data_IF_524473420018
#
_entry.id   IF_524473420018
#
_cell.length_a   1.000
_cell.length_b   1.000
_cell.length_c   1.000
_cell.angle_alpha   90.00
_cell.angle_beta   90.00
_cell.angle_gamma   90.00
#
_symmetry.space_group_name_H-M   'P 1'
#
loop_
_entity.id
_entity.type
_entity.pdbx_description
1 polymer ?
#
# COMPACT_ATOMS: atom_id res chain seq x y z
N UNK A 1 17.64 -25.56 -15.58
CA UNK A 1 15.95 -24.55 -16.10
C UNK A 1 15.25 -25.10 -14.85
N UNK A 2 14.13 -24.37 -14.10
CA UNK A 2 13.45 -24.60 -13.44
C UNK A 2 11.66 -24.03 -14.50
N UNK A 3 10.71 -24.46 -14.54
CA UNK A 3 9.75 -24.14 -14.98
C UNK A 3 8.49 -24.11 -13.79
N UNK A 4 7.71 -23.08 -14.18
CA UNK A 4 6.33 -22.70 -12.81
C UNK A 4 5.14 -22.36 -14.17
N UNK A 5 4.23 -22.80 -13.51
CA UNK A 5 2.77 -21.82 -14.65
C UNK A 5 2.79 -20.14 -14.38
N UNK A 6 3.35 -19.66 -13.07
CA UNK A 6 3.34 -18.46 -12.92
C UNK A 6 4.13 -18.07 -12.21
N UNK A 7 5.36 -17.06 -12.43
CA UNK A 7 6.03 -15.94 -11.88
C UNK A 7 5.77 -14.89 -11.50
N UNK A 8 5.79 -14.77 -10.11
CA UNK A 8 5.63 -13.19 -9.55
C UNK A 8 6.95 -12.62 -9.13
N UNK A 9 7.32 -11.01 -9.63
CA UNK A 9 8.66 -9.92 -9.08
C UNK A 9 8.34 -9.57 -8.36
N UNK A 10 8.60 -9.55 -6.79
CA UNK A 10 7.85 -8.57 -6.07
C UNK A 10 7.29 -9.76 -5.06
N UNK A 11 7.64 -10.38 -3.54
CA UNK A 11 7.37 -10.73 -2.40
C UNK A 11 6.71 -9.91 -1.57
N UNK A 12 6.11 -7.93 -1.95
CA UNK A 12 5.76 -6.97 -1.10
C UNK A 12 3.99 -7.46 -0.80
N UNK A 13 3.31 -6.64 -0.69
CA UNK A 13 1.99 -6.67 -0.37
C UNK A 13 1.05 -7.27 -1.94
N UNK A 14 1.48 -6.42 -3.00
CA UNK A 14 1.43 -6.65 -4.48
C UNK A 14 1.08 -8.34 -4.85
N UNK A 15 2.55 -8.42 -4.59
CA UNK A 15 2.84 -10.12 -5.12
C UNK A 15 2.34 -10.88 -4.06
N UNK A 16 2.59 -10.65 -2.84
CA UNK A 16 2.20 -11.75 -1.93
C UNK A 16 0.25 -12.02 -1.74
N UNK A 17 -0.22 -10.92 -1.75
CA UNK A 17 -1.36 -11.08 -2.17
C UNK A 17 -2.19 -11.85 -2.88
N UNK A 18 -1.54 -11.27 -4.25
CA UNK A 18 -1.93 -12.07 -5.65
C UNK A 18 -1.24 -13.45 -5.90
N UNK A 19 -0.11 -13.67 -4.93
CA UNK A 19 -0.29 -15.54 -5.02
C UNK A 19 -0.80 -16.24 -3.82
N UNK A 20 -0.91 -15.47 -2.74
CA UNK A 20 -2.79 -15.99 -1.75
C UNK A 20 -3.69 -16.40 -2.54
N UNK A 21 -4.15 -15.39 -3.74
CA UNK A 21 -5.66 -15.76 -4.19
C UNK A 21 -5.49 -16.23 -5.01
N UNK A 22 -4.32 -16.36 -5.90
CA UNK A 22 -4.36 -17.44 -7.21
C UNK A 22 -4.21 -18.93 -6.31
N UNK A 23 -3.35 -19.14 -5.53
CA UNK A 23 -3.51 -20.58 -4.99
C UNK A 23 -5.05 -20.81 -4.11
N UNK A 24 -5.85 -19.85 -3.37
CA UNK A 24 -7.49 -20.18 -3.25
C UNK A 24 -8.11 -20.39 -4.47
N UNK A 25 -7.66 -19.79 -5.49
CA UNK A 25 -8.48 -20.61 -6.88
C UNK A 25 -7.81 -21.35 -7.59
N UNK A 26 -7.01 -22.55 -6.90
CA UNK A 26 -5.99 -24.04 -7.53
C UNK A 26 -4.83 -23.44 -8.24
N UNK A 27 -4.36 -22.09 -8.87
CA UNK A 27 -3.35 -22.03 -9.21
C UNK A 27 -2.31 -21.80 -7.98
N UNK A 28 -1.23 -23.35 -8.41
CA UNK A 28 -0.74 -23.60 -7.15
C UNK A 28 1.16 -23.86 -7.60
N UNK A 29 1.37 -23.79 -8.96
CA UNK A 29 2.50 -23.80 -9.43
C UNK A 29 3.11 -22.36 -9.34
N UNK A 30 3.04 -21.59 -8.61
CA UNK A 30 3.68 -20.14 -8.45
C UNK A 30 4.84 -19.83 -7.81
N UNK A 31 6.03 -19.42 -8.52
CA UNK A 31 7.61 -18.94 -8.01
C UNK A 31 7.33 -17.10 -7.78
N UNK A 32 7.51 -17.13 -6.28
CA UNK A 32 7.59 -15.49 -6.21
C UNK A 32 9.12 -15.23 -6.03
N UNK A 33 9.64 -14.08 -6.61
CA UNK A 33 11.16 -13.96 -6.62
C UNK A 33 11.02 -12.49 -6.41
N UNK A 34 11.76 -12.54 -4.82
CA UNK A 34 12.02 -11.44 -4.10
C UNK A 34 13.42 -11.05 -4.22
N UNK A 35 13.78 -9.84 -4.35
CA UNK A 35 15.12 -9.10 -4.95
C UNK A 35 15.94 -8.97 -3.22
N UNK A 36 15.60 -9.05 -2.12
CA UNK A 36 15.56 -8.83 -0.79
C UNK A 36 16.00 -10.00 0.10
N UNK A 37 16.90 -10.38 0.88
CA UNK A 37 16.92 -11.20 1.74
C UNK A 37 15.61 -11.43 2.61
N UNK A 38 14.83 -10.55 2.69
CA UNK A 38 13.75 -10.51 3.67
C UNK A 38 12.29 -10.23 2.66
N UNK A 39 11.18 -10.58 3.01
CA UNK A 39 9.98 -10.03 2.40
C UNK A 39 9.23 -8.18 3.30
N UNK A 40 9.08 -7.56 2.26
CA UNK A 40 8.60 -6.40 2.75
C UNK A 40 9.99 -5.44 3.00
N UNK A 41 10.86 -5.54 2.51
CA UNK A 41 12.18 -4.55 3.10
C UNK A 41 11.77 -3.24 2.83
N UNK A 42 11.32 -3.25 1.42
CA UNK A 42 10.85 -1.62 0.80
C UNK A 42 9.36 -1.11 1.49
N UNK A 43 8.82 -0.41 0.79
CA UNK A 43 7.24 0.04 0.89
C UNK A 43 6.25 -0.65 1.81
N UNK A 44 6.13 -2.17 1.67
CA UNK A 44 5.43 -2.78 2.53
C UNK A 44 5.76 -2.91 4.02
N UNK A 45 7.35 -2.68 4.60
CA UNK A 45 7.40 -3.18 5.60
C UNK A 45 8.16 -1.45 5.73
N UNK A 46 8.14 -0.51 4.84
CA UNK A 46 8.43 0.99 5.63
C UNK A 46 7.26 1.80 5.24
N UNK A 47 5.50 1.89 5.67
CA UNK A 47 4.65 2.56 5.98
C UNK A 47 4.32 2.55 7.45
N UNK A 48 3.34 3.34 7.27
CA UNK A 48 2.34 3.89 8.48
C UNK A 48 1.57 3.20 8.98
N UNK A 49 1.77 1.70 8.57
CA UNK A 49 0.85 0.76 9.22
C UNK A 49 -1.06 0.87 9.11
N UNK A 50 -1.09 1.77 8.54
CA UNK A 50 -3.12 2.51 8.71
C UNK A 50 -3.29 2.33 7.63
N UNK A 51 -4.55 1.50 8.33
CA UNK A 51 -6.00 1.04 6.96
C UNK A 51 -7.38 2.24 6.70
N UNK A 52 -7.14 2.74 5.97
CA UNK A 52 -7.83 3.92 5.42
C UNK A 52 -8.85 3.35 4.53
N UNK A 53 -10.11 3.76 5.08
CA UNK A 53 -11.43 3.66 3.45
C UNK A 53 -12.07 4.51 3.04
N UNK A 54 -11.69 5.94 3.54
CA UNK A 54 -12.29 7.10 2.75
C UNK A 54 -10.93 7.75 2.19
N UNK A 55 -11.24 8.00 0.88
CA UNK A 55 -10.02 7.82 -0.24
C UNK A 55 -10.25 9.27 -1.52
N UNK A 56 -9.06 10.15 -2.14
CA UNK A 56 -9.81 10.56 -2.97
C UNK A 56 -10.18 10.12 -4.32
N UNK A 57 -9.54 9.39 -4.63
CA UNK A 57 -9.87 8.57 -5.90
C UNK A 57 -11.19 7.58 -6.03
N UNK A 58 -12.63 7.71 -6.30
CA UNK A 58 -13.61 7.06 -6.27
C UNK A 58 -13.38 5.36 -6.85
N UNK A 59 -12.30 5.47 -7.58
CA UNK A 59 -11.94 3.76 -8.03
C UNK A 59 -11.98 3.10 -7.06
N UNK A 60 -10.99 3.76 -6.49
CA UNK A 60 -10.21 2.85 -5.29
C UNK A 60 -11.33 2.70 -3.77
N UNK A 61 -12.41 3.06 -3.27
CA UNK A 61 -13.33 3.01 -2.62
C UNK A 61 -13.95 1.75 -2.18
N UNK A 62 -13.95 0.61 -3.35
CA UNK A 62 -14.32 -0.53 -3.53
C UNK A 62 -13.03 -0.92 -3.00
N UNK A 63 -11.98 -1.48 -2.92
CA UNK A 63 -10.49 -1.74 -2.92
C UNK A 63 -10.20 -1.90 -1.81
N UNK A 64 -11.12 -0.46 -0.83
CA UNK A 64 -10.40 0.58 0.24
C UNK A 64 -11.14 -0.79 1.32
N UNK A 65 -12.33 -0.99 0.69
CA UNK A 65 -13.81 -1.15 1.95
C UNK A 65 -13.10 -2.75 2.38
N UNK A 66 -12.82 -3.20 0.82
CA UNK A 66 -13.03 -4.67 0.88
C UNK A 66 -12.00 -5.46 1.43
N UNK A 67 -10.69 -4.56 1.56
CA UNK A 67 -9.66 -4.62 2.18
C UNK A 67 -9.52 -4.96 3.54
N UNK A 68 -10.14 -3.50 4.05
CA UNK A 68 -10.48 -3.35 5.03
C UNK A 68 -11.34 -4.34 6.19
N UNK A 69 -12.44 -4.63 5.12
CA UNK A 69 -13.50 -5.67 5.50
C UNK A 69 -12.57 -7.36 5.81
N UNK A 70 -11.97 -7.69 5.05
CA UNK A 70 -11.03 -8.68 4.64
C UNK A 70 -10.08 -8.34 6.30
N UNK A 71 -9.53 -7.70 6.60
CA UNK A 71 -8.77 -7.77 7.97
C UNK A 71 -9.45 -7.97 9.63
N UNK A 72 -10.74 -7.45 9.64
CA UNK A 72 -11.57 -7.53 10.61
C UNK A 72 -12.21 -9.19 10.39
N UNK A 73 -12.28 -9.95 9.19
CA UNK A 73 -12.85 -11.08 9.25
C UNK A 73 -12.25 -12.33 8.38
N UNK A 74 -10.91 -11.80 8.91
CA UNK A 74 -9.46 -13.07 8.67
C UNK A 74 -10.56 -14.52 8.26
N UNK A 75 -9.91 -14.96 6.99
CA UNK A 75 -10.81 -16.41 6.70
C UNK A 75 -10.40 -17.38 8.60
N UNK A 76 -11.14 -18.69 8.66
CA UNK A 76 -10.69 -19.65 9.37
C UNK A 76 -9.45 -20.18 9.50
N UNK A 77 -8.87 -20.08 8.32
CA UNK A 77 -7.73 -20.86 7.96
C UNK A 77 -6.53 -19.89 7.19
N UNK A 78 -6.60 -18.95 7.98
CA UNK A 78 -5.76 -17.73 7.68
C UNK A 78 -4.08 -18.20 8.52
N UNK A 79 -3.14 -18.27 7.79
CA UNK A 79 -2.45 -19.30 8.90
C UNK A 79 -1.08 -18.64 9.86
N UNK A 80 -1.56 -16.94 10.51
CA UNK A 80 -0.22 -16.26 11.08
C UNK A 80 -1.58 -15.65 11.99
N UNK A 81 -1.08 -14.65 13.40
CA UNK A 81 -1.83 -13.85 13.94
C UNK A 81 -1.66 -12.50 13.52
N UNK A 82 -2.45 -11.52 13.30
CA UNK A 82 -2.66 -10.60 12.58
C UNK A 82 -3.17 -9.92 13.57
N UNK A 83 -1.99 -8.78 14.40
CA UNK A 83 -3.04 -7.95 15.10
C UNK A 83 -3.92 -6.48 14.57
N UNK A 84 -4.68 -6.38 14.18
CA UNK A 84 -5.50 -5.07 13.77
C UNK A 84 -6.04 -4.35 15.00
N UNK A 85 -5.52 -3.74 14.91
CA UNK A 85 -6.21 -2.31 16.00
C UNK A 85 -6.97 -1.44 15.26
N UNK A 86 -8.47 -2.20 15.73
CA UNK A 86 -9.86 -1.22 15.05
C UNK A 86 -9.98 0.03 15.75
N UNK A 87 -8.70 1.17 15.74
CA UNK A 87 -9.15 2.34 17.05
C UNK A 87 -9.50 3.58 15.75
N UNK A 88 -9.87 3.68 14.38
CA UNK A 88 -10.36 4.31 13.75
C UNK A 88 -9.50 5.41 12.70
N UNK A 89 -10.01 6.14 11.80
CA UNK A 89 -9.36 7.70 11.44
C UNK A 89 -10.32 8.08 11.97
N UNK A 90 -9.45 9.44 11.72
CA UNK A 90 -9.82 10.83 12.11
C UNK A 90 -9.29 11.57 10.83
N UNK A 91 -9.34 12.10 10.24
CA UNK A 91 -9.62 13.00 8.67
C UNK A 91 -9.74 14.17 8.86
N UNK A 92 -8.42 15.57 9.12
CA UNK A 92 -9.17 16.68 9.10
C UNK A 92 -9.29 17.14 8.38
N UNK A 93 -9.82 18.46 8.21
CA UNK A 93 -10.02 19.41 6.72
C UNK A 93 -10.19 20.73 7.09
N UNK A 94 -9.73 22.04 5.94
CA UNK A 94 -9.91 23.21 6.72
C UNK A 94 -10.14 23.72 5.47
N UNK A 95 -11.16 24.69 5.39
CA UNK A 95 -11.08 25.20 4.29
C UNK A 95 -12.24 24.75 3.12
N UNK A 96 -11.20 24.85 1.45
CA UNK A 96 -11.79 24.03 0.48
C UNK A 96 -11.49 22.81 0.75
N UNK A 97 -9.94 22.35 1.06
CA UNK A 97 -9.70 21.03 2.14
C UNK A 97 -11.24 20.44 2.98
N UNK A 98 -11.73 21.14 3.80
CA UNK A 98 -12.92 20.81 4.61
C UNK A 98 -14.29 20.27 3.45
N UNK A 99 -14.34 21.20 2.49
CA UNK A 99 -15.38 20.95 1.63
C UNK A 99 -15.26 19.48 0.85
N UNK A 100 -13.89 19.33 0.12
CA UNK A 100 -13.33 18.46 -0.69
C UNK A 100 -13.79 16.95 0.22
N UNK A 101 -13.10 17.02 1.59
CA UNK A 101 -13.61 15.98 2.50
C UNK A 101 -14.67 15.43 2.88
N UNK A 102 -15.77 16.52 3.01
CA UNK A 102 -16.62 16.43 3.17
C UNK A 102 -17.80 15.39 1.30
N UNK A 103 -17.46 15.77 0.52
CA UNK A 103 -17.66 14.83 -0.65
C UNK A 103 -16.87 13.66 -0.85
N UNK A 104 -15.93 13.54 -0.44
CA UNK A 104 -15.12 12.41 -0.21
C UNK A 104 -16.03 11.10 0.42
N UNK A 105 -16.69 11.91 2.05
CA UNK A 105 -17.28 11.01 2.88
C UNK A 105 -18.73 10.84 2.46
N UNK A 106 -19.06 11.83 1.43
CA UNK A 106 -20.53 11.12 0.85
C UNK A 106 -20.48 10.22 -0.35
N UNK A 107 -18.98 10.13 -0.88
CA UNK A 107 -18.78 9.39 -1.70
C UNK A 107 -19.06 7.84 -1.31
N UNK A 108 -17.65 7.96 -0.08
CA UNK A 108 -17.51 6.57 0.68
C UNK A 108 -18.65 6.19 1.41
N UNK A 109 -19.85 6.83 2.18
CA UNK A 109 -20.98 6.21 2.89
C UNK A 109 -22.29 5.69 1.43
N UNK A 110 -21.61 6.80 0.31
CA UNK A 110 -22.82 5.50 -0.99
C UNK A 110 -22.06 4.39 -1.57
N UNK A 111 -20.98 4.14 -1.41
CA UNK A 111 -20.10 3.18 -1.20
C UNK A 111 -20.12 1.79 -0.06
N UNK A 112 -20.48 2.03 0.79
CA UNK A 112 -20.71 1.23 2.09
C UNK A 112 -19.73 1.65 3.14
N UNK A 113 -18.94 2.93 2.96
CA UNK A 113 -17.75 2.94 4.03
C UNK A 113 -18.97 3.60 4.48
N UNK A 114 -18.56 3.05 6.53
CA UNK A 114 -19.03 3.81 7.12
C UNK A 114 -18.20 5.21 8.41
N UNK A 115 -18.92 5.79 7.41
CA UNK A 115 -18.07 7.62 7.90
C UNK A 115 -18.75 8.80 8.78
N UNK A 116 -18.34 9.25 9.55
CA UNK A 116 -19.20 10.41 9.77
C UNK A 116 -18.94 11.55 10.26
N UNK A 117 -19.26 12.65 10.13
CA UNK A 117 -18.42 14.19 10.17
C UNK A 117 -19.09 14.70 11.69
N UNK A 118 -17.87 15.13 12.09
CA UNK A 118 -17.69 15.28 13.29
C UNK A 118 -17.35 17.08 13.56
N UNK A 119 -17.54 17.81 14.48
CA UNK A 119 -17.23 18.78 14.56
C UNK A 119 -16.29 18.63 15.10
N UNK A 120 -15.21 20.31 15.14
CA UNK A 120 -13.74 20.44 16.00
C UNK A 120 -13.74 19.97 17.28
N UNK A 121 -14.68 20.24 18.14
CA UNK A 121 -14.96 20.07 19.70
C UNK A 121 -15.45 18.21 19.95
N UNK A 122 -15.89 17.94 19.01
CA UNK A 122 -15.90 16.18 19.07
C UNK A 122 -14.61 15.69 18.87
N UNK A 123 -13.48 15.80 18.14
CA UNK A 123 -12.29 15.49 17.53
C UNK A 123 -11.26 15.70 18.86
N UNK A 124 -11.64 16.79 19.04
CA UNK A 124 -10.53 17.54 20.54
C UNK A 124 -10.70 17.00 21.51
N UNK A 125 -12.39 16.25 22.01
CA UNK A 125 -12.23 15.34 22.97
C UNK A 125 -11.79 13.81 22.73
N UNK A 126 -12.24 13.68 21.64
CA UNK A 126 -11.51 11.78 21.40
C UNK A 126 -10.16 12.11 21.58
N UNK A 127 -9.20 12.93 20.87
CA UNK A 127 -7.68 12.70 20.79
C UNK A 127 -7.64 14.61 21.38
N UNK A 128 -6.96 14.43 22.27
CA UNK A 128 -6.72 15.96 23.73
C UNK A 128 -5.04 16.22 22.38
N UNK A 129 -4.52 15.72 21.51
CA UNK A 129 -3.29 16.01 20.82
C UNK A 129 -3.38 17.13 19.99
N UNK A 130 -5.36 16.72 19.72
CA UNK A 130 -5.59 18.44 18.92
C UNK A 130 -5.99 19.57 19.63
N UNK A 131 -6.63 19.50 20.98
CA UNK A 131 -6.61 21.10 21.60
C UNK A 131 -6.36 22.27 21.21
N UNK A 132 -5.60 22.45 20.84
CA UNK A 132 -4.76 23.53 19.64
C UNK A 132 -4.59 23.63 18.29
N UNK A 133 -5.10 23.11 17.96
CA UNK A 133 -5.49 22.38 16.53
C UNK A 133 -6.58 23.41 15.48
N UNK A 134 -6.25 23.90 14.45
CA UNK A 134 -7.39 24.93 13.58
C UNK A 134 -7.96 23.75 12.72
N UNK A 135 -8.54 23.27 12.63
CA UNK A 135 -9.96 22.98 11.42
C UNK A 135 -10.96 23.14 12.02
N UNK A 136 -11.80 23.02 10.29
CA UNK A 136 -13.47 22.96 10.13
C UNK A 136 -14.29 21.56 10.70
N UNK A 137 -13.73 20.88 10.13
CA UNK A 137 -14.61 19.65 10.77
C UNK A 137 -13.85 18.65 10.13
N UNK A 138 -13.85 17.36 10.76
CA UNK A 138 -13.33 16.13 11.03
C UNK A 138 -14.09 15.03 10.23
N UNK A 139 -13.51 13.90 9.07
CA UNK A 139 -13.96 12.59 9.26
C UNK A 139 -13.53 11.41 10.25
N UNK A 140 -14.68 10.54 10.76
CA UNK A 140 -14.20 9.86 11.50
C UNK A 140 -14.85 8.32 10.86
N UNK A 141 -13.87 7.61 10.99
CA UNK A 141 -14.37 6.02 10.35
C UNK A 141 -13.75 5.23 11.58
N UNK A 142 -14.72 4.61 12.12
CA UNK A 142 -14.74 3.84 13.27
C UNK A 142 -14.00 2.26 12.63
N UNK A 143 -14.04 1.84 11.39
CA UNK A 143 -13.69 0.82 11.14
C UNK A 143 -12.38 0.96 10.70
N UNK A 144 -11.77 1.96 10.11
CA UNK A 144 -10.49 1.69 9.97
C UNK A 144 -9.28 1.63 11.01
N UNK A 145 -8.21 1.55 11.19
CA UNK A 145 -7.03 1.66 12.24
C UNK A 145 -5.80 0.91 11.69
N UNK A 146 -5.30 0.63 12.67
CA UNK A 146 -3.88 0.39 12.57
C UNK A 146 -3.36 -1.21 12.44
N UNK A 147 -2.85 -1.97 11.88
CA UNK A 147 -2.49 -3.12 11.09
C UNK A 147 -0.98 -3.57 11.54
N UNK A 148 -0.66 -5.31 11.89
CA UNK A 148 0.79 -5.45 12.00
C UNK A 148 0.84 -6.33 10.74
N UNK A 149 1.49 -5.00 10.10
CA UNK A 149 1.80 -5.06 8.78
C UNK A 149 2.73 -6.58 8.45
N UNK A 150 3.93 -6.74 9.50
CA UNK A 150 4.89 -8.09 9.36
C UNK A 150 3.92 -9.56 9.48
N UNK A 151 2.89 -8.93 10.31
CA UNK A 151 1.77 -10.41 11.00
C UNK A 151 0.85 -10.70 9.32
N UNK A 152 0.59 -9.44 8.54
CA UNK A 152 -0.35 -9.58 7.36
C UNK A 152 0.36 -9.70 6.08
N UNK A 153 1.58 -9.58 5.92
CA UNK A 153 2.25 -10.16 5.00
C UNK A 153 3.23 -11.35 4.74
N UNK A 154 3.61 -11.82 6.12
CA UNK A 154 3.88 -12.92 6.52
C UNK A 154 2.84 -13.86 6.26
N UNK A 155 1.53 -13.72 6.70
CA UNK A 155 0.03 -14.39 6.62
C UNK A 155 -0.09 -14.78 5.32
N UNK A 156 0.07 -14.00 4.29
CA UNK A 156 -0.28 -14.34 2.79
C UNK A 156 0.86 -15.62 2.25
N UNK A 157 1.68 -15.11 2.33
CA UNK A 157 3.60 -16.04 1.87
C UNK A 157 3.13 -17.38 2.77
N UNK A 158 2.63 -17.36 3.57
CA UNK A 158 3.29 -18.82 4.52
C UNK A 158 1.45 -19.45 4.22
N UNK A 159 0.50 -18.47 3.72
CA UNK A 159 -0.52 -19.65 2.59
C UNK A 159 -0.09 -19.93 1.53
N UNK A 160 0.00 -19.22 0.89
CA UNK A 160 0.97 -19.37 -0.27
C UNK A 160 1.60 -20.60 -0.42
N UNK A 161 2.70 -20.32 0.05
CA UNK A 161 3.56 -21.77 0.31
C UNK A 161 3.19 -22.80 0.77
N UNK A 162 2.26 -22.85 1.79
CA UNK A 162 1.71 -24.32 2.24
C UNK A 162 0.94 -24.61 1.11
N UNK A 163 0.29 -24.27 -0.09
CA UNK A 163 -0.25 -24.54 -1.01
C UNK A 163 -0.28 -24.33 -2.17
N UNK A 164 1.46 -24.44 -2.20
CA UNK A 164 2.44 -25.31 -3.51
C UNK A 164 3.14 -23.95 -3.93
N UNK A 165 3.05 -22.71 -3.83
CA UNK A 165 3.80 -21.93 -4.12
C UNK A 165 5.32 -21.86 -3.74
N UNK A 166 6.17 -21.12 -4.21
CA UNK A 166 7.08 -21.20 -3.84
C UNK A 166 7.73 -19.69 -3.49
N UNK A 167 8.82 -19.29 -2.66
CA UNK A 167 9.38 -18.18 -2.45
C UNK A 167 11.12 -17.95 -2.61
N UNK A 168 11.72 -17.26 -3.33
CA UNK A 168 13.02 -17.23 -3.29
C UNK A 168 13.20 -15.72 -3.23
N UNK A 169 14.11 -15.77 -2.09
CA UNK A 169 14.04 -14.45 -1.44
C UNK A 169 16.39 -14.24 -1.95
N UNK A 170 16.85 -12.86 -2.02
CA UNK A 170 17.99 -12.60 -2.48
C UNK A 170 17.70 -12.81 -4.36
N UNK A 171 16.63 -13.48 -4.64
CA UNK A 171 16.55 -13.31 -6.29
C UNK A 171 16.14 -12.54 -7.15
N UNK A 172 17.15 -11.35 -7.26
CA UNK A 172 17.19 -10.04 -8.40
C UNK A 172 16.83 -10.83 -9.68
N UNK A 173 16.12 -10.56 -10.19
CA UNK A 173 16.10 -10.60 -12.06
C UNK A 173 16.65 -9.72 -12.59
N UNK A 174 17.86 -10.05 -13.14
CA UNK A 174 18.72 -9.12 -14.00
C UNK A 174 18.69 -9.49 -15.39
N UNK A 175 17.64 -10.11 -16.21
CA UNK A 175 17.27 -10.32 -17.29
C UNK A 175 16.11 -11.31 -17.67
N UNK A 176 15.28 -10.58 -18.75
CA UNK A 176 14.10 -11.30 -18.64
C UNK A 176 14.10 -11.29 -20.43
N UNK A 177 13.81 -12.26 -21.09
CA UNK A 177 13.78 -12.82 -22.42
C UNK A 177 12.55 -13.71 -22.93
N UNK A 178 11.99 -13.45 -24.08
CA UNK A 178 11.22 -14.39 -24.61
C UNK A 178 11.56 -15.59 -25.74
N UNK A 179 11.11 -16.31 -25.12
CA UNK A 179 11.22 -17.94 -25.77
C UNK A 179 11.09 -17.55 -27.01
N UNK A 180 10.90 -19.10 -27.65
CA UNK A 180 10.59 -19.32 -29.34
C UNK A 180 8.86 -19.44 -29.61
N UNK A 181 8.37 -20.04 -28.05
CA UNK A 181 7.46 -20.37 -27.89
C UNK A 181 6.50 -19.31 -26.73
N UNK A 182 6.85 -18.20 -27.22
CA UNK A 182 6.33 -17.14 -26.30
C UNK A 182 6.75 -17.27 -24.79
N UNK A 183 6.80 -18.31 -24.14
CA UNK A 183 6.86 -17.76 -22.87
C UNK A 183 8.22 -17.06 -22.32
N UNK A 184 8.12 -16.57 -21.00
CA UNK A 184 9.52 -15.84 -20.16
C UNK A 184 10.65 -16.55 -20.22
N UNK A 185 12.03 -16.31 -19.67
CA UNK A 185 13.01 -16.41 -19.78
C UNK A 185 13.40 -15.52 -18.45
N UNK A 186 13.49 -16.19 -17.34
CA UNK A 186 13.95 -14.55 -16.15
C UNK A 186 15.44 -15.89 -15.50
N UNK A 187 15.93 -14.71 -15.58
CA UNK A 187 17.49 -14.97 -14.79
C UNK A 187 18.06 -14.16 -13.80
N UNK A 188 17.98 -14.85 -13.03
CA UNK A 188 18.76 -14.04 -11.54
C UNK A 188 19.95 -14.54 -11.13
N UNK A 189 20.85 -14.16 -10.46
CA UNK A 189 22.03 -14.60 -10.41
C UNK A 189 22.78 -16.29 -9.77
N UNK A 190 21.15 -16.71 -9.64
CA UNK A 190 21.56 -17.56 -8.89
C UNK A 190 20.88 -18.84 -9.52
N UNK A 191 19.69 -18.61 -10.48
CA UNK A 191 18.98 -19.48 -11.36
C UNK A 191 18.31 -18.69 -12.85
N UNK A 192 17.86 -19.84 -13.18
CA UNK A 192 17.00 -19.30 -14.56
C UNK A 192 15.80 -20.04 -14.43
N UNK A 193 14.73 -19.40 -15.12
CA UNK A 193 13.24 -19.93 -14.67
C UNK A 193 12.65 -19.33 -15.80
N UNK A 194 11.85 -20.45 -15.99
CA UNK A 194 10.64 -19.97 -17.18
C UNK A 194 9.24 -20.48 -17.12
N UNK A 195 8.63 -19.00 -17.27
CA UNK A 195 7.17 -19.50 -17.27
C UNK A 195 6.31 -18.62 -18.39
N UNK A 196 5.01 -19.40 -18.78
CA UNK A 196 3.89 -18.70 -20.17
C UNK A 196 3.32 -17.60 -19.00
N UNK A 197 3.61 -17.15 -17.52
CA UNK A 197 2.76 -16.13 -16.95
C UNK A 197 3.95 -15.31 -15.85
N UNK A 198 3.68 -13.97 -16.41
CA UNK A 198 4.67 -13.45 -15.95
C UNK A 198 3.92 -12.39 -14.72
N UNK A 199 3.84 -12.06 -13.60
CA UNK A 199 3.35 -11.05 -13.08
C UNK A 199 3.90 -9.92 -12.35
N UNK A 200 4.33 -8.85 -13.02
CA UNK A 200 4.82 -7.86 -12.36
C UNK A 200 4.37 -6.47 -11.14
N UNK A 201 4.87 -7.45 -9.96
CA UNK A 201 4.51 -6.87 -8.67
C UNK A 201 5.64 -5.87 -7.63
N UNK A 202 6.38 -5.54 -8.71
CA UNK A 202 7.95 -5.34 -8.29
C UNK A 202 7.78 -4.01 -7.96
N UNK A 203 6.94 -3.03 -7.42
CA UNK A 203 6.52 -1.63 -6.46
C UNK A 203 7.15 -0.65 -7.54
N UNK A 204 8.00 -0.06 -6.75
CA UNK A 204 9.45 1.15 -7.63
C UNK A 204 9.88 0.49 -8.61
N UNK A 205 10.05 -0.90 -8.62
CA UNK A 205 10.65 -1.08 -9.85
C UNK A 205 9.82 -1.63 -10.89
N UNK A 206 8.56 -1.68 -10.93
CA UNK A 206 8.01 -2.17 -11.77
C UNK A 206 8.07 -1.59 -13.61
N UNK A 207 8.52 0.16 -13.47
CA UNK A 207 9.04 0.07 -14.96
C UNK A 207 10.57 -0.68 -15.32
N UNK A 208 10.96 -0.82 -14.22
CA UNK A 208 12.27 -1.42 -14.98
C UNK A 208 11.80 -3.08 -15.16
N UNK A 209 11.12 -3.79 -14.24
CA UNK A 209 11.07 -5.18 -15.07
C UNK A 209 9.55 -4.82 -16.40
N UNK A 210 9.09 -4.46 -16.77
CA UNK A 210 8.69 -4.30 -17.92
C UNK A 210 9.21 -3.77 -19.09
N UNK A 211 10.58 -2.63 -18.57
CA UNK A 211 11.50 -2.81 -19.97
C UNK A 211 12.37 -3.88 -20.15
N UNK A 212 13.07 -4.70 -19.20
CA UNK A 212 13.19 -5.85 -19.05
C UNK A 212 12.82 -6.67 -19.87
N UNK A 213 11.44 -7.15 -19.78
CA UNK A 213 10.18 -7.75 -20.34
C UNK A 213 9.68 -7.31 -21.73
N UNK A 214 9.89 -6.35 -22.62
CA UNK A 214 9.79 -5.82 -23.61
C UNK A 214 7.49 -5.24 -23.40
N UNK A 215 7.52 -5.02 -22.27
CA UNK A 215 6.11 -4.65 -22.10
C UNK A 215 6.19 -2.89 -22.45
N UNK A 216 4.79 -2.28 -21.99
CA UNK A 216 4.66 -1.16 -22.45
C UNK A 216 5.42 -0.25 -21.40
N UNK A 217 5.82 1.10 -21.28
CA UNK A 217 5.96 1.86 -20.38
C UNK A 217 4.61 2.78 -19.70
N UNK A 218 4.60 2.48 -18.54
CA UNK A 218 3.18 3.28 -17.62
C UNK A 218 4.29 4.00 -16.91
N UNK A 219 2.93 5.40 -16.55
CA UNK A 219 3.62 6.56 -15.82
C UNK A 219 3.12 6.41 -14.48
N UNK A 220 4.37 5.87 -13.84
CA UNK A 220 4.29 5.09 -12.69
C UNK A 220 5.81 5.70 -12.06
N UNK A 221 5.49 6.59 -11.18
CA UNK A 221 7.00 7.21 -10.72
C UNK A 221 7.06 7.27 -8.98
N UNK A 222 8.02 6.43 -8.34
CA UNK A 222 8.26 6.37 -6.96
C UNK A 222 8.15 7.37 -6.18
N UNK A 223 7.39 8.01 -5.30
CA UNK A 223 7.89 8.69 -4.33
C UNK A 223 8.17 8.72 -2.98
N UNK A 224 9.33 9.12 -2.58
CA UNK A 224 9.92 9.48 -1.65
C UNK A 224 8.77 9.85 -0.10
N UNK A 225 9.01 9.25 1.07
CA UNK A 225 8.16 9.67 1.91
C UNK A 225 8.68 9.08 3.74
N UNK A 226 9.56 10.34 4.27
CA UNK A 226 9.40 10.37 5.31
C UNK A 226 8.52 9.65 6.60
N UNK A 227 8.92 9.04 7.59
CA UNK A 227 8.52 8.73 8.78
C UNK A 227 9.33 8.96 10.09
N UNK A 228 8.36 9.27 11.09
CA UNK A 228 9.33 9.36 12.09
C UNK A 228 8.61 8.94 13.12
N UNK A 229 9.32 8.53 14.46
CA UNK A 229 8.50 8.18 15.55
C UNK A 229 9.26 8.74 16.85
N UNK A 230 8.69 8.69 18.16
CA UNK A 230 9.02 9.74 19.24
C UNK A 230 9.38 8.65 20.06
N UNK A 231 10.48 8.89 21.59
CA UNK A 231 10.40 8.21 22.53
C UNK A 231 9.07 8.17 22.87
N UNK A 232 9.21 7.03 23.98
CA UNK A 232 7.95 7.10 24.79
C UNK A 232 7.41 8.49 25.42
N UNK A 233 5.74 8.49 25.29
CA UNK A 233 5.07 10.15 25.49
C UNK A 233 4.39 9.70 26.81
N UNK A 234 4.19 10.02 27.85
CA UNK A 234 3.22 9.45 29.02
C UNK A 234 1.63 10.10 29.17
N UNK A 235 1.49 11.09 28.15
CA UNK A 235 0.46 11.58 27.47
C UNK A 235 -0.58 11.22 26.52
N UNK A 236 0.66 10.17 25.49
CA UNK A 236 -0.01 9.70 24.62
C UNK A 236 -1.04 8.63 24.56
N UNK A 237 -2.03 8.44 24.55
CA UNK A 237 -3.40 7.77 24.70
C UNK A 237 -2.98 6.49 23.69
N UNK A 238 -2.68 5.35 24.02
CA UNK A 238 -2.32 4.35 22.65
C UNK A 238 -3.73 3.73 21.80
N UNK A 239 -4.94 4.53 22.89
CA UNK A 239 -6.40 4.03 21.90
C UNK A 239 -6.82 5.20 21.42
N UNK A 240 -6.05 6.19 20.68
CA UNK A 240 -6.27 7.74 19.55
C UNK A 240 -6.43 6.51 18.44
N UNK A 241 -6.77 6.99 17.68
CA UNK A 241 -7.03 6.66 16.12
C UNK A 241 -5.40 7.62 15.30
N UNK A 242 -5.63 6.99 14.01
CA UNK A 242 -4.57 7.74 13.50
C UNK A 242 -5.07 9.24 13.34
N UNK A 243 -4.78 10.16 13.32
CA UNK A 243 -5.05 11.61 12.88
C UNK A 243 -4.39 11.95 11.27
N UNK A 244 -5.09 12.52 10.41
CA UNK A 244 -4.20 13.16 9.34
C UNK A 244 -5.04 14.40 8.67
N UNK A 245 -4.53 15.27 9.07
CA UNK A 245 -5.00 16.75 8.44
C UNK A 245 -4.84 16.81 6.77
N UNK A 246 -5.27 16.35 6.07
CA UNK A 246 -5.51 16.22 4.89
C UNK A 246 -5.38 17.80 4.02
N UNK A 247 -5.77 18.61 4.56
CA UNK A 247 -5.33 19.82 4.18
C UNK A 247 -4.35 20.61 4.20
N UNK A 248 -3.06 20.15 4.67
CA UNK A 248 -1.92 20.67 5.59
C UNK A 248 -1.10 19.71 5.20
N UNK A 249 -1.68 18.89 4.95
CA UNK A 249 -0.71 17.32 5.08
C UNK A 249 0.45 16.97 5.86
N UNK A 250 -0.14 16.57 7.25
CA UNK A 250 0.86 16.35 8.29
C UNK A 250 0.00 15.23 9.02
N UNK A 251 0.42 14.16 9.25
CA UNK A 251 -0.13 12.94 9.87
C UNK A 251 0.56 12.13 11.62
N UNK A 252 -0.32 11.76 12.59
CA UNK A 252 0.37 11.52 13.30
C UNK A 252 -0.46 10.06 14.25
N UNK A 253 0.07 9.43 14.83
CA UNK A 253 -0.44 7.95 15.18
C UNK A 253 0.01 7.19 16.55
N UNK A 254 -0.88 6.97 17.56
CA UNK A 254 0.40 6.36 18.29
C UNK A 254 0.69 4.88 18.00
N UNK A 255 2.02 4.81 18.44
CA UNK A 255 2.86 3.73 18.32
C UNK A 255 3.99 3.15 19.53
N UNK A 256 3.74 1.92 19.57
CA UNK A 256 4.08 1.67 20.81
C UNK A 256 3.40 2.55 22.12
N UNK A 257 4.10 3.12 22.66
CA UNK A 257 3.50 4.23 23.99
C UNK A 257 3.96 5.68 23.50
N UNK A 258 4.77 6.06 22.34
CA UNK A 258 5.18 6.90 21.77
C UNK A 258 4.41 7.38 20.42
N UNK A 259 4.49 7.83 19.29
CA UNK A 259 3.64 8.98 18.05
C UNK A 259 4.76 8.41 17.17
N UNK A 260 3.83 7.78 16.07
CA UNK A 260 4.50 8.11 14.76
C UNK A 260 4.15 8.93 14.00
N UNK A 261 4.92 10.14 13.19
CA UNK A 261 4.61 11.44 12.48
C UNK A 261 5.30 11.15 11.47
N UNK A 262 4.30 12.10 10.31
CA UNK A 262 4.94 12.64 9.01
C UNK A 262 4.70 13.77 8.53
N UNK A 263 5.26 14.63 7.89
CA UNK A 263 5.34 16.07 7.08
C UNK A 263 4.76 15.44 6.02
N UNK A 264 4.60 14.43 5.24
CA UNK A 264 3.57 14.41 4.18
C UNK A 264 4.46 14.75 2.84
N UNK A 265 5.83 14.69 2.93
CA UNK A 265 7.07 15.04 2.20
C UNK A 265 6.68 14.12 0.78
N UNK A 266 6.97 14.68 -0.27
CA UNK A 266 7.04 13.94 -1.58
C UNK A 266 8.11 14.13 -2.89
N UNK A 267 9.17 13.44 -2.85
CA UNK A 267 9.67 13.55 -4.01
C UNK A 267 10.17 12.72 -4.46
N UNK A 268 10.07 12.77 -6.02
CA UNK A 268 10.36 11.54 -7.22
C UNK A 268 11.79 11.11 -7.04
N UNK A 269 12.38 9.97 -6.79
CA UNK A 269 13.46 9.43 -7.05
C UNK A 269 13.27 8.09 -7.95
N UNK A 270 14.58 8.03 -8.51
CA UNK A 270 14.80 6.88 -9.23
C UNK A 270 14.60 5.17 -8.18
N UNK A 271 14.06 3.97 -8.15
CA UNK A 271 14.05 3.11 -7.66
C UNK A 271 15.21 2.67 -7.21
N UNK A 272 15.20 2.47 -5.67
CA UNK A 272 16.25 2.21 -5.01
C UNK A 272 16.10 2.13 -3.52
N UNK A 273 16.82 1.82 -2.45
CA UNK A 273 17.04 2.52 -1.29
C UNK A 273 16.72 3.95 -1.37
N UNK A 274 15.49 4.55 -0.90
CA UNK A 274 16.07 5.86 -0.56
C UNK A 274 16.47 6.42 0.58
N UNK A 275 17.08 7.43 0.02
CA UNK A 275 17.89 8.22 1.03
C UNK A 275 17.14 8.95 2.02
N UNK A 276 17.67 9.31 3.16
CA UNK A 276 16.89 10.01 4.09
C UNK A 276 17.21 11.14 3.94
N UNK A 277 16.55 12.49 4.13
CA UNK A 277 16.83 13.94 4.12
C UNK A 277 16.60 14.50 5.07
N UNK A 278 17.60 14.91 6.14
CA UNK A 278 17.36 15.45 7.25
C UNK A 278 16.29 16.81 7.36
N UNK A 279 16.41 17.06 5.93
CA UNK A 279 15.40 18.87 6.37
C UNK A 279 14.19 18.41 6.10
N UNK A 280 13.52 17.45 6.29
CA UNK A 280 12.48 16.74 6.50
C UNK A 280 12.01 17.01 7.86
N UNK A 281 12.99 17.02 8.75
CA UNK A 281 12.46 17.10 9.90
C UNK A 281 12.07 18.35 10.43
N UNK A 282 12.92 19.37 9.77
CA UNK A 282 12.61 20.67 10.01
C UNK A 282 11.25 20.73 9.50
N UNK A 283 10.80 20.73 8.19
CA UNK A 283 9.49 20.40 7.59
C UNK A 283 8.88 20.21 8.88
N UNK A 284 8.79 18.99 9.27
CA UNK A 284 7.93 18.34 10.23
C UNK A 284 7.84 19.26 11.57
N UNK A 285 8.35 19.86 11.62
CA UNK A 285 8.66 20.89 13.02
C UNK A 285 8.35 22.08 12.76
N UNK A 286 8.12 22.93 11.70
CA UNK A 286 7.37 23.58 11.03
C UNK A 286 5.80 23.29 11.04
N UNK A 287 5.39 22.03 10.52
CA UNK A 287 3.96 21.99 10.39
C UNK A 287 3.56 21.71 12.03
N UNK A 288 4.03 20.63 12.53
CA UNK A 288 4.12 20.62 13.69
C UNK A 288 3.41 22.14 14.73
N UNK A 289 4.34 22.94 14.78
CA UNK A 289 4.25 24.33 15.31
C UNK A 289 3.13 25.15 15.16
N UNK A 290 2.83 25.21 13.69
CA UNK A 290 1.77 25.55 12.43
C UNK A 290 0.18 25.31 12.85
N UNK A 291 0.23 23.61 12.66
CA UNK A 291 -1.05 23.28 12.61
C UNK A 291 -1.58 22.06 13.49
N UNK A 292 -0.54 21.78 14.20
CA UNK A 292 -0.50 20.48 15.95
C UNK A 292 0.22 21.13 16.82
N UNK A 293 0.06 22.43 17.09
CA UNK A 293 0.95 22.89 18.67
C UNK A 293 1.02 21.76 19.50
N UNK A 294 0.02 21.25 20.07
CA UNK A 294 0.05 20.46 21.05
C UNK A 294 1.26 19.39 21.45
N UNK A 295 1.45 19.64 19.96
CA UNK A 295 2.95 17.94 19.62
C UNK A 295 4.12 18.65 19.40
N UNK A 296 3.92 20.34 19.71
CA UNK A 296 5.80 21.12 19.87
C UNK A 296 6.72 20.30 21.00
N UNK A 297 7.62 20.39 20.53
CA UNK A 297 8.71 19.84 21.79
C UNK A 297 8.71 18.11 21.37
N UNK A 298 7.95 17.61 20.60
CA UNK A 298 8.14 16.19 20.61
C UNK A 298 9.36 15.64 20.18
N UNK A 299 10.45 15.16 20.97
CA UNK A 299 11.89 14.56 20.13
C UNK A 299 11.20 13.44 19.23
N UNK A 300 12.43 13.34 18.66
CA UNK A 300 12.55 12.47 17.07
C UNK A 300 13.61 11.46 17.67
N UNK A 301 12.72 10.02 17.86
CA UNK A 301 13.65 8.27 18.18
C UNK A 301 14.65 8.26 17.17
N UNK A 302 13.49 7.74 16.13
CA UNK A 302 13.85 7.08 14.66
C UNK A 302 13.28 7.87 13.75
N UNK A 303 13.74 7.87 12.55
CA UNK A 303 13.20 7.99 11.38
C UNK A 303 13.21 7.23 10.27
N UNK A 304 12.93 6.95 8.94
CA UNK A 304 13.12 6.22 7.94
C UNK A 304 12.68 6.93 6.49
N UNK A 305 13.24 6.59 5.75
CA UNK A 305 11.95 6.54 4.14
C UNK A 305 11.88 5.40 3.05
N UNK A 306 10.75 5.50 3.07
CA UNK A 306 9.92 4.55 1.78
C UNK A 306 9.54 5.32 0.84
N UNK A 307 9.37 4.38 -0.51
CA UNK A 307 8.64 4.73 -1.52
C UNK A 307 7.20 4.79 -1.35
N UNK A 308 6.52 5.39 -2.18
CA UNK A 308 4.96 5.29 -2.73
C UNK A 308 5.41 5.69 -4.12
N UNK A 309 4.44 4.10 -4.79
CA UNK A 309 4.50 4.12 -6.36
C UNK A 309 3.32 4.42 -7.16
N UNK A 310 3.43 5.58 -7.72
CA UNK A 310 1.76 6.06 -8.07
C UNK A 310 2.12 6.61 -9.88
N UNK A 311 0.36 6.15 -9.96
CA UNK A 311 0.70 6.64 -11.94
C UNK A 311 0.16 7.48 -11.60
N UNK A 312 -0.22 8.65 -12.99
CA UNK A 312 -0.16 9.60 -13.25
C UNK A 312 -1.78 10.25 -13.14
N UNK A 313 -2.90 9.39 -12.55
CA UNK A 313 -4.10 9.07 -12.79
C UNK A 313 -4.47 8.61 -11.25
N UNK A 314 -3.59 8.45 -10.00
CA UNK A 314 -3.54 8.16 -9.02
C UNK A 314 -4.02 6.84 -8.57
N UNK A 315 -5.07 5.90 -9.60
CA UNK A 315 -5.11 4.54 -10.01
C UNK A 315 -4.56 3.76 -10.14
N UNK A 316 -4.63 2.49 -9.27
CA UNK A 316 -3.59 1.35 -9.49
C UNK A 316 -3.62 0.71 -10.76
N UNK A 317 -2.77 -0.10 -11.10
CA UNK A 317 -2.68 -0.87 -12.63
C UNK A 317 -2.52 -2.02 -12.08
N UNK A 318 -3.83 -2.87 -12.74
CA UNK A 318 -4.20 -4.14 -12.61
C UNK A 318 -4.54 -4.76 -13.93
N UNK A 319 -3.91 -5.45 -14.28
CA UNK A 319 -4.40 -5.93 -15.52
C UNK A 319 -3.34 -6.67 -16.70
N UNK A 320 -3.99 -7.67 -17.59
CA UNK A 320 -2.93 -7.54 -19.04
C UNK A 320 -2.28 -6.74 -19.41
N UNK A 321 -0.75 -6.81 -19.69
CA UNK A 321 -0.41 -5.81 -20.52
C UNK A 321 -0.81 -5.94 -21.88
N UNK A 322 -1.29 -5.09 -22.84
CA UNK A 322 -2.11 -4.91 -24.17
C UNK A 322 -0.99 -5.39 -25.34
N UNK A 323 0.08 -5.31 -25.36
CA UNK A 323 1.09 -5.74 -26.44
C UNK A 323 2.09 -6.67 -26.18
N UNK A 324 2.18 -7.24 -24.65
CA UNK A 324 3.26 -8.34 -24.19
C UNK A 324 2.18 -9.46 -23.33
N UNK A 325 1.64 -10.29 -24.54
CA UNK A 325 0.99 -11.58 -24.09
C UNK A 325 1.71 -12.20 -22.56
N UNK A 326 0.96 -12.73 -22.11
CA UNK A 326 1.09 -13.41 -20.65
C UNK A 326 2.38 -12.45 -19.50
N UNK A 327 2.02 -10.91 -19.80
CA UNK A 327 2.65 -10.28 -18.61
C UNK A 327 1.48 -9.59 -18.18
N UNK A 328 1.52 -9.48 -16.33
CA UNK A 328 -0.05 -9.43 -16.05
C UNK A 328 0.73 -7.78 -15.05
N UNK A 329 0.17 -7.18 -15.13
CA UNK A 329 0.17 -5.56 -13.84
C UNK A 329 0.05 -6.00 -12.49
N UNK A 330 0.47 -5.59 -11.39
CA UNK A 330 -0.03 -5.41 -10.13
C UNK A 330 1.07 -4.39 -9.28
N UNK A 331 0.37 -2.78 -10.14
CA UNK A 331 1.61 -1.90 -9.59
C UNK A 331 0.92 -1.09 -9.31
N UNK A 332 1.52 0.18 -9.13
CA UNK A 332 1.04 1.87 -8.70
C UNK A 332 0.15 1.92 -7.21
N UNK A 333 0.55 1.00 -6.48
CA UNK A 333 -0.52 0.87 -5.18
C UNK A 333 -0.54 2.13 -4.35
N UNK A 334 0.28 2.79 -4.77
CA UNK A 334 0.68 4.17 -3.91
C UNK A 334 0.93 4.01 -2.56
N UNK A 335 -0.06 5.03 -1.85
CA UNK A 335 -0.03 4.85 -0.08
C UNK A 335 -1.50 4.00 0.20
N UNK A 336 -1.57 2.83 -0.28
CA UNK A 336 -3.04 2.25 -0.31
C UNK A 336 -2.44 0.76 -0.28
N UNK A 337 -1.41 0.14 -0.70
CA UNK A 337 -1.57 -1.22 -0.44
C UNK A 337 -1.62 -2.15 0.62
N UNK A 338 -1.13 -0.94 1.96
CA UNK A 338 -1.15 -2.28 3.10
C UNK A 338 -3.40 -2.67 3.16
N UNK A 339 -3.73 -1.66 3.38
CA UNK A 339 -5.06 -1.57 3.14
C UNK A 339 -5.80 -2.11 2.09
N UNK A 340 -5.56 -1.90 0.69
CA UNK A 340 -5.85 -2.90 -0.61
C UNK A 340 -5.51 -4.14 -0.91
N UNK A 341 -4.38 -4.42 0.26
CA UNK A 341 -3.78 -5.68 -0.67
C UNK A 341 -5.11 -6.87 -0.88
N UNK A 342 -5.93 -7.43 0.32
CA UNK A 342 -6.28 -8.92 -0.07
C UNK A 342 -7.25 -8.46 -1.63
N UNK A 343 -7.91 -6.89 -1.51
CA UNK A 343 -8.54 -6.60 -2.58
C UNK A 343 -8.24 -6.70 -3.84
N UNK A 344 -7.17 -5.98 -3.91
CA UNK A 344 -6.02 -6.25 -5.31
C UNK A 344 -5.73 -7.84 -5.34
N UNK A 345 -5.17 -8.29 -4.41
CA UNK A 345 -4.99 -9.65 -4.83
C UNK A 345 -5.98 -10.59 -5.30
N UNK A 346 -7.59 -10.71 -5.00
CA UNK A 346 -8.54 -11.14 -6.03
C UNK A 346 -9.03 -10.55 -6.55
N UNK A 347 -8.82 -9.10 -6.94
CA UNK A 347 -8.78 -8.70 -8.30
C UNK A 347 -8.37 -9.52 -9.43
N UNK A 348 -6.53 -9.00 -8.96
CA UNK A 348 -5.95 -9.97 -10.05
C UNK A 348 -5.97 -11.41 -10.31
N UNK A 349 -6.04 -11.99 -9.28
CA UNK A 349 -6.40 -13.41 -9.37
C UNK A 349 -7.99 -13.41 -10.05
N UNK A 350 -8.96 -12.88 -10.13
CA UNK A 350 -10.02 -12.84 -11.23
C UNK A 350 -10.23 -12.58 -12.22
N UNK A 351 -8.95 -11.59 -12.57
CA UNK A 351 -8.62 -11.29 -14.08
C UNK A 351 -8.05 -12.12 -14.73
N UNK A 352 -6.73 -12.94 -13.93
CA UNK A 352 -5.81 -13.76 -14.52
C UNK A 352 -7.17 -15.65 -14.86
N UNK A 353 -7.94 -15.52 -13.94
CA UNK A 353 -8.44 -16.62 -14.13
C UNK A 353 -9.77 -17.09 -14.47
N UNK A 354 -10.50 -16.16 -14.90
CA UNK A 354 -11.28 -15.91 -14.90
C UNK A 354 -11.73 -14.92 -16.28
N UNK A 355 -11.17 -14.25 -16.56
CA UNK A 355 -10.83 -13.13 -17.64
C UNK A 355 -11.46 -11.78 -17.29
N UNK A 356 -11.17 -10.96 -17.78
CA UNK A 356 -11.74 -9.75 -17.57
C UNK A 356 -12.93 -8.98 -17.82
N UNK A 357 -13.23 -8.67 -16.02
CA UNK A 357 -14.59 -8.48 -15.89
C UNK A 357 -14.81 -6.80 -15.79
N UNK A 358 -15.94 -5.98 -16.16
CA UNK A 358 -16.65 -4.32 -16.07
C UNK A 358 -15.64 -3.85 -14.72
N UNK A 359 -15.26 -4.41 -13.75
CA UNK A 359 -14.97 -3.74 -12.41
C UNK A 359 -13.00 -3.55 -12.77
N UNK A 360 -12.89 -4.32 -14.05
CA UNK A 360 -10.80 -3.95 -14.41
C UNK A 360 -10.86 -2.87 -14.82
N UNK A 361 -11.81 -2.37 -16.11
CA UNK A 361 -11.30 -1.28 -16.77
C UNK A 361 -10.60 -0.17 -16.39
N UNK A 362 -11.44 0.55 -14.62
CA UNK A 362 -10.78 1.85 -14.00
C UNK A 362 -9.10 1.18 -13.60
N UNK A 363 -8.63 -0.14 -13.55
CA UNK A 363 -7.23 -0.24 -13.45
C UNK A 363 -6.84 -0.87 -14.56
N UNK A 364 -7.24 -1.07 -15.72
CA UNK A 364 -6.52 -1.60 -16.76
C UNK A 364 -5.06 -0.54 -17.27
N UNK A 365 -4.34 -1.33 -17.81
CA UNK A 365 -3.00 -0.71 -18.31
C UNK A 365 -3.16 0.29 -19.58
N UNK A 366 -4.10 -0.68 -19.77
CA UNK A 366 -4.84 -0.05 -21.41
C UNK A 366 -5.10 1.63 -21.62
N UNK A 367 -5.80 1.95 -20.07
CA UNK A 367 -6.11 3.26 -20.04
C UNK A 367 -4.20 4.47 -20.12
N UNK A 368 -3.85 4.23 -20.52
CA UNK A 368 -2.94 4.79 -20.49
C UNK A 368 -2.08 4.98 -22.19
N UNK A 369 -2.83 4.06 -22.85
CA UNK A 369 -2.63 3.81 -24.02
C UNK A 369 -3.73 4.92 -24.84
N UNK A 370 -2.81 5.54 -25.94
CA UNK A 370 -4.20 6.59 -26.46
C UNK A 370 -3.60 6.40 -28.05
#
# INVERSE_FOLDING_TARGET
>A
MSTSECVIIGAGFAGAATAYHLTRRGLTDITLLEQEAIPGFHSSGRNAAMIRQCVSEPALFGLTRDGAAFLRNLPSDWPDHVQFKQNGSLLLGSGEGWKKLQKEAETGCSLGVDVELWAPTQARRHVTALEDAQFDGAVWCATDGVVDIHGLLSGYLKYATAHGAKVHYGADVCAIRRTADGAFELRTKNQMLTTPMLINAAGAWANVVAQMAGAIALPLRPYRRHLFTSPPLAWVDSRWPFVWDVTHDIYFRPEGEGLLLCACDQQELPPGEPPVDPTIGELLAEKIQRYMPALEGVSIHRYWAGFRTISSDGRFVIGWDPDLHGFFWVAGLGGHGVTTSSAVGALAADLIIAGAGKKADAFSPTRFIT
#
